data_IF_501450017154
#
_entry.id   IF_501450017154
#
_cell.length_a   1.000
_cell.length_b   1.000
_cell.length_c   1.000
_cell.angle_alpha   90.00
_cell.angle_beta   90.00
_cell.angle_gamma   90.00
#
_symmetry.space_group_name_H-M   'P 1'
#
loop_
_entity.id
_entity.type
_entity.pdbx_description
1 polymer ?
#
# COMPACT_ATOMS: atom_id res chain seq x y z
N UNK A 1 -26.99 -7.58 -13.72
CA UNK A 1 -26.88 -7.42 -12.60
C UNK A 1 -25.22 -8.32 -12.47
N UNK A 2 -24.29 -7.36 -11.88
CA UNK A 2 -23.12 -8.36 -12.26
C UNK A 2 -22.91 -8.91 -13.55
N UNK A 3 -22.79 -9.93 -13.74
CA UNK A 3 -22.04 -10.74 -14.89
C UNK A 3 -22.88 -10.77 -16.04
N UNK A 4 -24.15 -10.45 -15.73
CA UNK A 4 -25.35 -11.29 -16.80
C UNK A 4 -25.01 -10.52 -18.18
N UNK A 5 -24.58 -9.09 -17.93
CA UNK A 5 -24.17 -8.47 -19.40
C UNK A 5 -23.62 -9.54 -20.66
N UNK A 6 -22.52 -10.34 -19.76
CA UNK A 6 -22.13 -11.36 -20.82
C UNK A 6 -23.11 -12.30 -21.89
N UNK A 7 -24.41 -12.51 -20.87
CA UNK A 7 -25.31 -12.65 -21.72
C UNK A 7 -25.55 -12.40 -22.74
N UNK A 8 -25.44 -11.16 -23.21
CA UNK A 8 -25.10 -10.50 -24.37
C UNK A 8 -24.86 -11.03 -25.76
N UNK A 9 -25.59 -11.15 -26.82
CA UNK A 9 -24.50 -11.75 -28.06
C UNK A 9 -23.31 -11.02 -27.92
N UNK A 10 -22.25 -12.07 -28.18
CA UNK A 10 -21.01 -11.62 -28.71
C UNK A 10 -19.97 -11.02 -27.42
N UNK A 11 -20.37 -10.87 -26.52
CA UNK A 11 -20.27 -10.03 -25.48
C UNK A 11 -18.92 -11.25 -24.75
N UNK A 12 -18.51 -12.32 -24.58
CA UNK A 12 -17.70 -12.97 -24.45
C UNK A 12 -16.85 -13.53 -25.40
N UNK A 13 -17.08 -12.98 -26.46
CA UNK A 13 -16.17 -13.03 -27.63
C UNK A 13 -15.49 -11.75 -27.52
N UNK A 14 -16.08 -10.53 -27.20
CA UNK A 14 -15.41 -9.31 -27.12
C UNK A 14 -14.71 -9.47 -25.92
N UNK A 15 -15.13 -10.09 -24.97
CA UNK A 15 -13.99 -10.08 -23.70
C UNK A 15 -12.91 -10.87 -24.12
N UNK A 16 -13.17 -12.08 -24.88
CA UNK A 16 -11.90 -12.87 -25.62
C UNK A 16 -10.55 -12.14 -26.12
N UNK A 17 -11.35 -11.14 -27.46
CA UNK A 17 -10.28 -10.65 -28.22
C UNK A 17 -9.54 -9.76 -27.48
N UNK A 18 -10.42 -8.83 -26.82
CA UNK A 18 -9.46 -8.18 -25.95
C UNK A 18 -8.82 -8.60 -24.85
N UNK A 19 -8.61 -9.93 -24.37
CA UNK A 19 -7.37 -10.60 -23.70
C UNK A 19 -6.45 -10.91 -24.83
N UNK A 20 -6.87 -11.77 -25.62
CA UNK A 20 -6.02 -11.96 -26.90
C UNK A 20 -5.21 -10.50 -27.37
N UNK A 21 -5.11 -9.60 -27.49
CA UNK A 21 -5.15 -8.46 -27.51
C UNK A 21 -3.89 -7.36 -26.87
N UNK A 22 -3.85 -7.77 -25.47
CA UNK A 22 -3.95 -7.09 -24.30
C UNK A 22 -2.18 -7.36 -24.33
N UNK A 23 -1.03 -6.22 -24.14
CA UNK A 23 -0.09 -6.51 -24.45
C UNK A 23 0.53 -6.73 -22.88
N UNK A 24 0.12 -6.11 -22.05
CA UNK A 24 0.28 -7.09 -20.77
C UNK A 24 0.29 -8.40 -20.69
N UNK A 25 -1.45 -8.95 -20.63
CA UNK A 25 -1.55 -10.44 -20.85
C UNK A 25 0.04 -11.49 -22.00
N UNK A 26 -0.04 -10.69 -23.35
CA UNK A 26 0.41 -11.37 -24.09
C UNK A 26 1.80 -11.30 -23.30
N UNK A 27 2.46 -10.48 -22.80
CA UNK A 27 3.95 -10.35 -22.08
C UNK A 27 4.13 -11.53 -20.73
N UNK A 28 2.70 -11.66 -20.13
CA UNK A 28 2.97 -12.46 -19.06
C UNK A 28 2.49 -13.88 -18.68
N UNK A 29 1.54 -14.07 -19.91
CA UNK A 29 1.04 -15.36 -20.28
C UNK A 29 1.74 -16.66 -20.24
N UNK A 30 3.56 -16.60 -21.19
CA UNK A 30 4.00 -17.55 -21.14
C UNK A 30 4.70 -18.08 -19.76
N UNK A 31 4.54 -19.29 -19.66
CA UNK A 31 4.44 -20.04 -18.65
C UNK A 31 3.36 -19.71 -17.35
N UNK A 32 2.20 -18.96 -17.67
CA UNK A 32 1.32 -19.29 -16.89
C UNK A 32 0.70 -20.73 -17.29
N UNK A 33 0.12 -21.41 -15.71
CA UNK A 33 -0.78 -22.61 -16.01
C UNK A 33 -1.98 -22.23 -14.81
N UNK A 34 -3.05 -22.29 -14.94
CA UNK A 34 -3.92 -22.32 -14.20
C UNK A 34 -5.91 -21.78 -14.94
N UNK A 35 -6.58 -22.30 -13.77
CA UNK A 35 -7.72 -22.08 -14.21
C UNK A 35 -8.60 -21.79 -13.06
N UNK A 36 -8.94 -20.37 -13.37
CA UNK A 36 -10.25 -19.69 -12.42
C UNK A 36 -11.52 -19.68 -12.98
N UNK A 37 -12.53 -19.67 -11.75
CA UNK A 37 -13.65 -18.97 -12.43
C UNK A 37 -14.08 -18.27 -11.40
N UNK A 38 -15.10 -17.23 -12.56
CA UNK A 38 -16.25 -16.19 -11.45
C UNK A 38 -17.68 -17.14 -11.22
N UNK A 39 -18.54 -16.65 -10.69
CA UNK A 39 -19.70 -17.39 -10.19
C UNK A 39 -20.34 -16.46 -9.18
N UNK A 40 -21.59 -16.44 -10.28
CA UNK A 40 -22.99 -15.84 -9.57
C UNK A 40 -23.88 -16.77 -9.48
N UNK A 41 -25.39 -16.59 -9.46
CA UNK A 41 -26.36 -17.39 -9.13
C UNK A 41 -26.87 -17.27 -10.92
N UNK A 42 -27.06 -18.64 -11.52
CA UNK A 42 -27.45 -18.99 -13.11
C UNK A 42 -26.32 -18.64 -13.68
N UNK A 43 -24.94 -18.11 -13.21
CA UNK A 43 -24.00 -17.48 -14.23
C UNK A 43 -22.56 -17.90 -14.12
N UNK A 44 -21.47 -18.39 -14.68
CA UNK A 44 -20.27 -19.06 -14.42
C UNK A 44 -19.23 -18.46 -15.15
N UNK A 45 -18.08 -18.24 -15.53
CA UNK A 45 -17.17 -17.99 -16.40
C UNK A 45 -16.33 -18.59 -16.23
N UNK A 46 -15.40 -19.66 -16.44
CA UNK A 46 -13.98 -19.98 -16.51
C UNK A 46 -12.98 -19.14 -17.19
N UNK A 47 -11.94 -19.03 -16.68
CA UNK A 47 -10.95 -18.45 -17.76
C UNK A 47 -9.68 -19.61 -17.06
N UNK A 48 -8.85 -19.55 -18.27
CA UNK A 48 -8.05 -20.99 -18.52
C UNK A 48 -6.67 -20.28 -18.95
N UNK A 49 -5.41 -20.33 -18.52
CA UNK A 49 -4.48 -20.00 -18.21
C UNK A 49 -3.51 -20.94 -18.93
N UNK A 50 -3.09 -21.40 -20.11
CA UNK A 50 -2.14 -22.70 -20.45
C UNK A 50 -1.65 -22.27 -22.24
N UNK A 51 -0.45 -22.19 -21.97
CA UNK A 51 0.42 -22.73 -23.28
C UNK A 51 0.79 -21.35 -24.26
N UNK A 52 0.83 -20.25 -22.58
CA UNK A 52 0.55 -18.43 -23.22
C UNK A 52 -0.55 -17.98 -23.67
N UNK A 53 -1.74 -18.92 -23.74
CA UNK A 53 -2.85 -17.95 -23.96
C UNK A 53 -3.76 -17.99 -22.73
N UNK A 54 -5.25 -16.99 -22.85
CA UNK A 54 -5.76 -17.11 -21.68
C UNK A 54 -7.35 -17.24 -22.39
N UNK A 55 -7.97 -18.40 -22.51
CA UNK A 55 -9.66 -18.47 -22.79
C UNK A 55 -10.68 -18.61 -22.02
N UNK A 56 -11.67 -18.38 -22.37
CA UNK A 56 -12.88 -18.06 -21.66
C UNK A 56 -14.09 -18.65 -22.01
N UNK A 57 -14.47 -19.81 -21.01
CA UNK A 57 -15.66 -20.39 -21.22
C UNK A 57 -16.72 -20.52 -20.22
N UNK A 58 -18.17 -20.17 -20.71
CA UNK A 58 -19.20 -20.77 -19.68
C UNK A 58 -19.05 -21.39 -18.55
N UNK A 59 -18.99 -22.13 -17.52
CA UNK A 59 -18.99 -23.07 -16.83
C UNK A 59 -17.92 -22.89 -15.43
N UNK A 60 -18.30 -23.85 -14.01
CA UNK A 60 -17.56 -23.38 -13.00
C UNK A 60 -16.84 -24.37 -12.90
N UNK A 61 -15.92 -24.88 -13.59
CA UNK A 61 -15.10 -25.98 -13.76
C UNK A 61 -13.43 -25.37 -14.04
N UNK A 62 -12.98 -25.28 -12.84
CA UNK A 62 -11.27 -23.88 -12.45
C UNK A 62 -11.06 -25.20 -10.79
N UNK A 63 -10.37 -24.72 -11.32
CA UNK A 63 -8.82 -24.98 -10.14
C UNK A 63 -9.26 -24.29 -8.38
N UNK A 64 -9.53 -22.67 -9.12
CA UNK A 64 -10.06 -21.74 -8.07
C UNK A 64 -11.36 -21.08 -8.16
N UNK A 65 -11.90 -21.25 -7.87
CA UNK A 65 -13.33 -20.49 -8.08
C UNK A 65 -13.13 -19.12 -7.20
N UNK A 66 -13.98 -18.20 -7.55
CA UNK A 66 -14.41 -16.78 -7.27
C UNK A 66 -15.76 -16.99 -7.05
N UNK A 67 -16.87 -16.74 -6.03
CA UNK A 67 -18.22 -16.62 -5.69
C UNK A 67 -18.59 -15.46 -4.90
N UNK A 68 -19.70 -15.08 -5.48
CA UNK A 68 -20.27 -13.95 -4.72
C UNK A 68 -21.98 -13.83 -5.93
N UNK A 69 -22.79 -13.14 -4.60
CA UNK A 69 -24.26 -12.38 -5.43
C UNK A 69 -23.89 -11.65 -6.46
N UNK A 70 -24.92 -11.88 -7.53
CA UNK A 70 -24.53 -10.45 -8.36
C UNK A 70 -24.34 -8.89 -7.89
N UNK A 71 -24.93 -8.85 -6.91
CA UNK A 71 -25.07 -7.32 -6.76
C UNK A 71 -23.48 -6.84 -5.81
N UNK A 72 -22.74 -7.83 -5.90
CA UNK A 72 -21.25 -7.71 -5.39
C UNK A 72 -20.64 -7.52 -6.21
N UNK A 73 -20.84 -8.09 -7.29
CA UNK A 73 -20.45 -8.19 -8.55
C UNK A 73 -20.73 -6.92 -9.63
N UNK A 74 -21.82 -6.38 -9.49
CA UNK A 74 -22.20 -5.30 -9.63
C UNK A 74 -21.31 -4.12 -9.22
N UNK A 75 -21.23 -3.70 -8.16
CA UNK A 75 -20.55 -2.95 -7.67
C UNK A 75 -18.46 -3.58 -7.98
N UNK A 76 -17.95 -3.92 -7.76
CA UNK A 76 -16.80 -4.67 -8.62
C UNK A 76 -16.64 -4.16 -10.44
N UNK A 77 -17.88 -4.60 -10.56
CA UNK A 77 -17.20 -4.01 -12.20
C UNK A 77 -17.68 -2.45 -12.23
N UNK A 78 -18.07 -1.81 -11.30
CA UNK A 78 -18.52 0.11 -11.29
C UNK A 78 -17.32 0.44 -12.35
N UNK A 79 -17.24 1.62 -12.98
CA UNK A 79 -16.41 2.18 -13.04
C UNK A 79 -14.79 2.87 -12.28
N UNK A 80 -15.60 3.22 -11.11
CA UNK A 80 -14.97 3.74 -9.52
C UNK A 80 -15.60 2.68 -8.63
N UNK A 81 -14.95 1.20 -8.51
CA UNK A 81 -15.86 0.68 -7.42
C UNK A 81 -15.70 0.83 -6.07
N UNK A 82 -16.95 0.90 -5.29
CA UNK A 82 -17.08 1.22 -4.19
C UNK A 82 -15.84 0.84 -3.20
N UNK A 83 -15.16 1.58 -1.71
CA UNK A 83 -14.15 0.31 -1.33
C UNK A 83 -14.54 -0.62 -1.03
N UNK A 84 -13.25 -1.87 -0.60
CA UNK A 84 -13.66 -3.21 -0.82
C UNK A 84 -13.81 -3.68 -1.62
N UNK A 85 -14.42 -3.19 -2.85
CA UNK A 85 -14.72 -4.28 -4.18
C UNK A 85 -13.95 -3.80 -4.99
N UNK A 86 -12.87 -3.10 -5.35
CA UNK A 86 -12.12 -2.37 -5.77
C UNK A 86 -11.18 -3.87 -6.57
N UNK A 87 -11.05 -4.71 -5.56
CA UNK A 87 -9.86 -5.92 -5.91
C UNK A 87 -10.47 -7.35 -5.46
N UNK A 88 -10.08 -8.38 -5.97
CA UNK A 88 -10.55 -9.52 -5.13
C UNK A 88 -9.73 -9.95 -3.71
N UNK A 89 -8.72 -9.74 -3.57
CA UNK A 89 -7.88 -9.05 -2.46
C UNK A 89 -8.72 -8.48 -1.11
N UNK A 90 -9.61 -7.34 -1.78
CA UNK A 90 -10.35 -6.63 -0.89
C UNK A 90 -11.39 -6.98 -0.89
N UNK A 91 -12.32 -7.90 -1.63
CA UNK A 91 -13.54 -8.48 -1.47
C UNK A 91 -13.17 -9.67 -0.48
N UNK A 92 -12.13 -10.62 -0.86
CA UNK A 92 -11.90 -11.82 0.05
C UNK A 92 -11.83 -11.05 1.46
N UNK A 93 -11.18 -10.20 1.96
CA UNK A 93 -11.33 -9.54 3.22
C UNK A 93 -11.79 -8.86 3.63
N UNK A 94 -13.24 -7.97 3.38
CA UNK A 94 -14.27 -7.32 3.23
C UNK A 94 -15.58 -7.33 3.55
N UNK A 95 -15.98 -8.44 2.21
CA UNK A 95 -16.76 -8.36 1.58
C UNK A 95 -17.55 -9.29 2.05
N UNK A 96 -18.78 -9.34 3.65
CA UNK A 96 -19.33 -11.11 3.22
C UNK A 96 -20.35 -11.28 2.16
N UNK A 97 -20.65 -12.77 1.95
CA UNK A 97 -20.94 -13.30 0.78
C UNK A 97 -20.22 -13.45 -0.43
N UNK A 98 -18.58 -12.58 -0.59
CA UNK A 98 -17.65 -13.40 -1.49
C UNK A 98 -17.09 -14.75 -0.99
N UNK A 99 -16.90 -15.57 -1.57
CA UNK A 99 -16.19 -16.90 -1.47
C UNK A 99 -14.81 -16.75 -2.62
N UNK A 100 -14.17 -17.33 -1.74
CA UNK A 100 -12.61 -17.91 -2.43
C UNK A 100 -12.69 -19.50 -2.48
N UNK A 101 -12.19 -20.48 -3.06
CA UNK A 101 -12.19 -21.86 -2.99
C UNK A 101 -10.82 -22.46 -3.81
N UNK A 102 -10.26 -23.21 -3.58
CA UNK A 102 -9.84 -23.83 -3.97
C UNK A 102 -8.00 -24.11 -4.27
N UNK A 103 -7.54 -23.73 -5.11
CA UNK A 103 -5.73 -23.31 -5.51
C UNK A 103 -5.00 -22.11 -4.69
N UNK A 104 -4.97 -21.81 -3.40
CA UNK A 104 -4.15 -20.63 -3.24
C UNK A 104 -3.02 -20.54 -4.02
N UNK A 105 -2.31 -21.18 -3.95
CA UNK A 105 -0.73 -21.69 -4.80
C UNK A 105 -1.08 -21.02 -6.20
N UNK A 106 -1.68 -21.58 -7.41
CA UNK A 106 -2.18 -20.90 -8.26
C UNK A 106 -2.37 -19.72 -8.47
N UNK A 107 -3.41 -19.29 -7.26
CA UNK A 107 -3.60 -17.70 -7.41
C UNK A 107 -2.69 -16.84 -7.17
N UNK A 108 -1.80 -17.15 -5.89
CA UNK A 108 -0.66 -16.52 -5.59
C UNK A 108 0.12 -16.31 -7.18
N UNK A 109 0.77 -17.58 -7.58
CA UNK A 109 1.06 -17.33 -8.87
C UNK A 109 0.53 -16.41 -10.23
N UNK A 110 -0.53 -16.06 -10.45
CA UNK A 110 -1.36 -15.80 -11.66
C UNK A 110 -2.22 -14.60 -11.37
N UNK A 111 -2.67 -14.02 -9.69
CA UNK A 111 -3.55 -13.00 -9.64
C UNK A 111 -3.55 -12.07 -10.36
N UNK A 112 -2.03 -11.61 -11.12
CA UNK A 112 -1.85 -10.37 -11.89
C UNK A 112 -2.46 -10.49 -13.19
N UNK A 113 -2.93 -11.97 -13.96
CA UNK A 113 -3.14 -12.33 -15.32
C UNK A 113 -4.65 -11.98 -15.04
N UNK A 114 -5.41 -13.25 -13.97
CA UNK A 114 -6.86 -12.80 -13.37
C UNK A 114 -7.06 -11.44 -13.15
N UNK A 115 -6.36 -10.97 -12.68
CA UNK A 115 -7.04 -9.24 -12.32
C UNK A 115 -6.93 -8.13 -13.74
N UNK A 116 -5.94 -8.68 -14.54
CA UNK A 116 -6.06 -7.71 -15.76
C UNK A 116 -7.02 -8.21 -16.95
N UNK A 117 -7.12 -9.70 -16.53
CA UNK A 117 -8.59 -9.61 -17.82
C UNK A 117 -9.67 -9.62 -16.79
N UNK A 118 -9.88 -9.16 -15.90
CA UNK A 118 -11.05 -8.60 -15.00
C UNK A 118 -11.20 -7.38 -15.40
N UNK A 119 -10.26 -6.97 -15.37
CA UNK A 119 -9.96 -4.94 -16.07
C UNK A 119 -10.44 -4.67 -17.23
N UNK A 120 -10.17 -6.05 -17.86
CA UNK A 120 -10.51 -5.64 -19.13
C UNK A 120 -12.33 -6.16 -19.69
N UNK A 121 -12.63 -7.13 -18.64
CA UNK A 121 -14.44 -7.51 -18.54
C UNK A 121 -14.74 -6.17 -18.46
N UNK A 122 -14.41 -5.08 -17.06
CA UNK A 122 -14.93 -3.87 -16.55
C UNK A 122 -15.13 -2.79 -17.65
N UNK A 123 -13.71 -2.66 -18.31
CA UNK A 123 -13.44 -1.95 -19.30
C UNK A 123 -14.30 -2.05 -20.82
N UNK A 124 -14.59 -2.71 -21.24
CA UNK A 124 -15.96 -3.45 -21.84
C UNK A 124 -17.09 -3.23 -21.22
N UNK A 125 -17.73 -3.55 -20.43
CA UNK A 125 -18.57 -3.59 -19.52
C UNK A 125 -19.00 -2.22 -19.37
N UNK A 126 -18.37 -0.95 -19.56
CA UNK A 126 -18.17 0.72 -18.98
C UNK A 126 -18.30 1.02 -20.53
N UNK A 127 -18.17 0.30 -21.68
CA UNK A 127 -18.76 1.03 -22.92
C UNK A 127 -17.42 1.22 -23.67
N UNK A 128 -16.19 0.69 -23.06
CA UNK A 128 -15.02 0.55 -24.00
C UNK A 128 -14.91 -0.07 -25.35
N UNK A 129 -14.55 0.50 -26.38
CA UNK A 129 -15.17 -0.30 -27.61
C UNK A 129 -13.45 -0.49 -28.21
N UNK A 130 -12.28 0.14 -27.70
CA UNK A 130 -11.07 -0.39 -28.38
C UNK A 130 -10.01 -0.88 -27.41
N UNK A 131 -8.62 -1.11 -27.59
CA UNK A 131 -7.99 -1.31 -27.13
C UNK A 131 -8.39 -0.28 -25.64
N UNK A 132 -8.35 -1.49 -24.72
CA UNK A 132 -8.48 -1.17 -23.32
C UNK A 132 -6.96 0.09 -22.51
N UNK A 133 -6.94 0.90 -21.91
CA UNK A 133 -5.56 1.36 -21.11
C UNK A 133 -4.97 0.53 -20.51
N UNK A 134 -3.33 0.49 -20.42
CA UNK A 134 -2.88 -0.60 -19.47
C UNK A 134 -3.21 -0.57 -18.12
N UNK A 135 -4.10 1.10 -17.67
CA UNK A 135 -4.52 1.51 -16.20
C UNK A 135 -5.67 1.89 -16.61
N UNK A 136 -6.87 1.25 -15.39
CA UNK A 136 -8.14 2.03 -15.56
C UNK A 136 -8.37 3.30 -14.64
N UNK A 137 -7.04 3.63 -13.92
CA UNK A 137 -6.94 4.26 -13.15
C UNK A 137 -6.56 6.02 -13.98
N UNK A 138 -7.00 7.33 -13.49
CA UNK A 138 -6.45 8.30 -14.30
C UNK A 138 -5.25 8.66 -14.42
N UNK A 139 -4.68 9.29 -15.22
CA UNK A 139 -3.42 9.48 -15.46
C UNK A 139 -3.21 10.87 -14.94
N UNK A 140 -2.00 11.26 -14.50
CA UNK A 140 -1.43 12.71 -14.32
C UNK A 140 -1.34 13.56 -15.00
N UNK A 141 -1.23 13.12 -16.22
CA UNK A 141 -1.16 13.71 -17.97
C UNK A 141 0.27 14.85 -18.07
N UNK A 142 0.64 14.76 -16.72
CA UNK A 142 2.08 15.71 -17.12
C UNK A 142 3.03 14.62 -16.40
N UNK A 143 4.73 14.85 -17.35
CA UNK A 143 5.61 13.90 -16.37
C UNK A 143 5.85 14.68 -15.15
N UNK A 144 6.15 14.32 -13.97
CA UNK A 144 6.52 14.57 -13.00
C UNK A 144 8.05 14.97 -13.15
N UNK A 145 8.74 16.14 -12.67
CA UNK A 145 10.19 15.92 -12.53
C UNK A 145 10.39 15.25 -11.06
N UNK A 146 11.43 14.57 -11.29
CA UNK A 146 11.82 13.71 -10.00
C UNK A 146 12.88 15.26 -9.05
N UNK A 147 12.39 14.27 -7.89
CA UNK A 147 12.94 15.81 -6.66
C UNK A 147 14.66 15.87 -6.90
N UNK A 148 14.48 17.06 -6.31
CA UNK A 148 16.07 17.58 -5.68
C UNK A 148 16.74 17.16 -4.87
N UNK A 149 16.32 15.76 -4.86
CA UNK A 149 16.74 15.15 -3.55
C UNK A 149 18.60 15.21 -3.35
N UNK A 150 19.10 15.65 -1.78
CA UNK A 150 20.27 15.07 -1.69
C UNK A 150 20.35 13.84 -1.02
N UNK A 151 20.86 12.87 -0.97
CA UNK A 151 21.38 11.63 -0.06
C UNK A 151 22.78 11.63 0.48
N UNK A 152 23.00 10.77 1.68
CA UNK A 152 24.33 10.46 2.14
C UNK A 152 24.13 8.98 3.25
N UNK A 153 24.88 8.34 3.32
CA UNK A 153 24.84 7.13 4.40
C UNK A 153 25.14 7.70 5.69
N UNK A 154 24.94 6.93 7.05
CA UNK A 154 24.94 7.32 8.16
C UNK A 154 25.42 6.25 8.66
N UNK A 155 25.66 5.88 10.18
CA UNK A 155 26.09 5.08 10.90
C UNK A 155 24.90 5.18 11.76
N UNK A 156 24.13 4.44 12.15
CA UNK A 156 23.28 4.26 13.46
C UNK A 156 23.82 3.35 14.22
N UNK A 157 24.06 3.41 15.44
CA UNK A 157 24.10 2.78 16.51
C UNK A 157 22.55 2.12 17.41
N UNK A 158 22.50 0.68 16.92
CA UNK A 158 21.49 0.25 17.72
C UNK A 158 21.40 -1.48 17.59
N UNK A 159 20.91 -2.17 18.95
CA UNK A 159 21.33 -3.02 19.47
C UNK A 159 22.59 -3.49 19.91
N UNK A 160 23.55 -2.64 20.14
CA UNK A 160 24.93 -3.20 19.89
C UNK A 160 25.42 -3.14 18.86
N UNK A 161 25.06 -2.78 17.99
CA UNK A 161 26.36 -2.99 16.61
C UNK A 161 25.53 -1.44 15.78
N UNK A 162 26.49 -1.50 14.67
CA UNK A 162 26.72 -0.27 13.59
C UNK A 162 25.47 -0.25 12.31
N UNK A 163 24.72 0.07 12.29
CA UNK A 163 23.71 -0.38 10.73
C UNK A 163 24.37 1.19 9.63
N UNK A 164 24.54 0.90 8.59
CA UNK A 164 24.58 2.16 7.45
C UNK A 164 23.17 1.89 7.35
N UNK A 165 22.39 3.48 7.32
CA UNK A 165 21.34 3.90 6.25
C UNK A 165 21.51 4.54 5.42
N UNK A 166 20.97 4.89 4.48
CA UNK A 166 20.70 5.60 3.39
C UNK A 166 19.59 6.75 4.07
N UNK A 167 19.83 7.89 3.81
CA UNK A 167 18.63 9.25 3.80
C UNK A 167 19.28 10.09 2.76
N UNK A 168 18.13 10.50 2.40
CA UNK A 168 17.51 11.85 1.63
C UNK A 168 17.05 12.72 2.56
N UNK A 169 17.38 13.79 1.66
CA UNK A 169 16.11 15.23 1.59
C UNK A 169 16.09 15.97 0.59
N UNK A 170 15.05 17.04 0.41
CA UNK A 170 14.92 17.95 -0.30
C UNK A 170 13.53 19.41 0.36
N UNK A 171 14.15 20.14 -0.19
CA UNK A 171 13.35 21.18 0.51
C UNK A 171 14.59 22.52 1.39
N UNK A 172 13.36 23.06 2.45
CA UNK A 172 13.73 24.26 3.06
C UNK A 172 13.04 24.52 4.00
N UNK A 173 13.10 24.70 5.74
CA UNK A 173 11.71 24.69 6.44
C UNK A 173 12.04 23.47 7.34
N UNK A 174 10.90 23.48 8.46
CA UNK A 174 10.71 22.26 9.36
C UNK A 174 10.99 21.17 8.93
N UNK A 175 11.84 19.94 9.02
CA UNK A 175 12.06 18.57 8.66
C UNK A 175 10.81 17.91 9.38
N UNK A 176 10.50 17.11 8.02
CA UNK A 176 9.66 16.21 8.36
C UNK A 176 10.07 14.67 8.05
N UNK A 177 10.33 13.76 9.12
CA UNK A 177 10.79 12.77 9.00
C UNK A 177 10.32 11.55 8.53
N UNK A 178 10.42 11.34 7.03
CA UNK A 178 9.59 10.08 6.69
C UNK A 178 9.94 9.51 6.82
N UNK A 179 9.36 8.13 7.20
CA UNK A 179 8.81 6.25 7.46
C UNK A 179 8.57 5.82 6.03
N UNK A 180 9.03 5.39 5.42
CA UNK A 180 8.28 3.93 4.94
C UNK A 180 7.93 2.71 4.90
N UNK A 181 6.78 2.55 4.15
CA UNK A 181 5.83 1.09 4.40
C UNK A 181 7.39 0.01 4.41
N UNK A 182 6.28 -1.05 4.67
CA UNK A 182 7.01 -2.38 4.63
C UNK A 182 7.33 -2.84 3.33
N UNK A 183 8.76 -3.38 3.11
CA UNK A 183 9.22 -3.49 2.11
C UNK A 183 9.28 -2.81 0.99
N UNK A 184 9.62 -1.57 1.38
CA UNK A 184 9.75 -0.33 0.26
C UNK A 184 10.65 0.35 1.29
N UNK A 185 11.15 1.61 0.02
CA UNK A 185 12.23 2.46 0.60
C UNK A 185 11.46 4.04 0.36
N UNK A 186 12.21 4.66 0.75
CA UNK A 186 12.61 5.99 0.43
C UNK A 186 12.08 6.82 -0.53
N UNK A 187 11.82 6.50 -1.81
CA UNK A 187 11.20 6.95 -2.97
C UNK A 187 9.63 6.86 -2.89
N UNK A 188 9.01 6.45 -1.98
CA UNK A 188 8.27 6.79 -1.31
C UNK A 188 7.62 8.09 -1.31
N UNK A 189 8.51 9.33 -0.47
CA UNK A 189 8.38 10.23 -0.49
C UNK A 189 8.67 11.38 -1.75
N UNK A 190 9.11 10.32 -2.94
CA UNK A 190 9.90 11.77 -3.70
C UNK A 190 8.63 12.78 -4.16
N UNK A 191 7.59 12.21 -4.47
CA UNK A 191 6.80 13.19 -5.15
C UNK A 191 6.54 14.21 -4.03
N UNK A 192 6.29 14.16 -2.88
CA UNK A 192 6.03 15.00 -1.39
C UNK A 192 7.36 15.64 -1.31
N UNK A 193 8.47 15.25 -1.53
CA UNK A 193 9.89 15.84 -1.61
C UNK A 193 10.03 17.21 -2.74
N UNK A 194 9.07 17.23 -3.73
CA UNK A 194 9.21 17.97 -5.38
C UNK A 194 7.77 18.73 -4.66
N UNK A 195 6.96 18.55 -3.67
CA UNK A 195 5.75 19.08 -3.86
C UNK A 195 5.86 20.59 -3.49
N UNK A 196 5.26 21.56 -4.52
CA UNK A 196 5.78 22.72 -3.60
C UNK A 196 4.58 23.54 -2.75
N UNK A 197 3.39 22.71 -2.62
CA UNK A 197 2.52 23.65 -1.67
C UNK A 197 3.02 22.80 -0.03
N UNK A 198 4.37 22.15 0.16
CA UNK A 198 4.90 21.87 1.40
C UNK A 198 5.86 22.88 1.66
N UNK A 199 6.75 22.84 0.69
CA UNK A 199 7.69 23.65 0.18
C UNK A 199 7.33 25.56 0.68
N UNK A 200 6.12 25.79 0.22
CA UNK A 200 5.19 27.09 0.52
C UNK A 200 4.81 27.30 2.15
N UNK A 201 4.69 25.96 2.73
CA UNK A 201 4.16 25.74 3.44
C UNK A 201 5.01 25.90 4.81
N UNK A 202 6.57 25.58 4.24
CA UNK A 202 7.43 26.08 4.97
C UNK A 202 8.00 24.70 5.67
N UNK A 203 8.26 23.65 5.14
CA UNK A 203 8.39 22.34 5.01
C UNK A 203 9.37 21.36 4.47
N UNK A 204 10.23 20.92 5.10
CA UNK A 204 11.36 19.90 3.86
C UNK A 204 11.02 18.63 4.25
N UNK A 205 11.00 17.64 3.22
CA UNK A 205 11.08 15.96 3.66
C UNK A 205 12.49 15.63 3.70
N UNK A 206 12.93 14.64 4.85
CA UNK A 206 14.04 13.39 4.95
C UNK A 206 13.41 12.22 4.86
N UNK A 207 14.01 11.29 4.05
CA UNK A 207 13.38 10.08 4.49
C UNK A 207 14.67 9.13 4.72
N UNK A 208 14.32 8.43 5.10
CA UNK A 208 15.22 6.93 5.11
C UNK A 208 15.26 5.58 4.63
N UNK A 209 16.09 4.79 4.10
CA UNK A 209 16.25 3.35 4.34
C UNK A 209 16.52 2.84 5.16
N UNK A 210 15.19 1.87 5.69
CA UNK A 210 15.50 0.95 6.79
C UNK A 210 16.43 -0.43 6.25
N UNK A 211 17.39 -0.88 7.26
CA UNK A 211 18.65 -2.13 6.87
C UNK A 211 17.70 -3.03 5.85
N UNK A 212 18.64 -3.47 4.89
CA UNK A 212 17.65 -4.44 3.94
C UNK A 212 16.77 -3.49 2.82
N UNK A 213 16.43 -1.93 2.59
CA UNK A 213 15.42 -1.53 1.92
C UNK A 213 16.35 -0.43 0.86
N UNK A 214 15.91 -0.56 0.00
CA UNK A 214 16.02 0.92 -0.92
C UNK A 214 18.01 0.55 -1.48
N UNK A 215 18.87 1.57 -0.78
CA UNK A 215 20.20 1.98 -1.07
C UNK A 215 20.67 1.69 0.37
N UNK A 216 19.86 1.19 1.44
CA UNK A 216 20.34 0.54 2.61
C UNK A 216 21.33 -0.88 2.72
N UNK A 217 22.60 -0.98 3.06
CA UNK A 217 22.64 -2.48 2.86
C UNK A 217 21.85 -3.31 3.78
N UNK A 218 22.00 -4.84 2.89
CA UNK A 218 21.21 -5.87 4.45
C UNK A 218 22.26 -6.11 5.14
N UNK A 219 21.57 -6.67 6.56
CA UNK A 219 22.05 -7.19 7.53
C UNK A 219 22.24 -8.69 7.46
N UNK A 220 23.47 -9.17 7.56
CA UNK A 220 23.84 -10.80 7.57
C UNK A 220 23.11 -11.40 8.67
N UNK A 221 22.00 -11.74 8.91
CA UNK A 221 21.29 -12.41 10.20
C UNK A 221 20.93 -13.88 10.09
N UNK A 222 21.56 -14.55 10.88
CA UNK A 222 21.26 -16.05 10.74
C UNK A 222 19.49 -15.75 10.84
N UNK A 223 19.04 -16.40 9.85
CA UNK A 223 17.64 -16.80 9.90
C UNK A 223 16.78 -15.31 8.83
N UNK A 224 17.38 -14.42 8.59
CA UNK A 224 16.95 -13.22 7.69
C UNK A 224 16.44 -12.98 8.32
N UNK A 225 16.14 -11.53 7.54
CA UNK A 225 15.72 -10.11 8.14
C UNK A 225 14.02 -10.13 9.07
N UNK A 226 13.93 -9.69 10.07
CA UNK A 226 12.77 -9.23 11.21
C UNK A 226 12.54 -8.26 12.03
N UNK A 227 11.96 -7.52 11.41
CA UNK A 227 11.91 -6.20 12.36
C UNK A 227 11.20 -6.37 13.42
N UNK A 228 11.51 -4.97 14.83
CA UNK A 228 10.55 -5.80 15.92
C UNK A 228 10.52 -3.96 16.50
N UNK A 229 10.06 -3.80 17.57
CA UNK A 229 9.49 -2.58 18.12
C UNK A 229 11.04 -1.65 18.25
N UNK A 230 12.07 -2.85 19.42
CA UNK A 230 13.08 -2.32 19.80
C UNK A 230 13.81 -1.76 18.67
N UNK A 231 14.79 -2.46 17.94
CA UNK A 231 15.23 -2.38 16.47
C UNK A 231 14.66 -1.05 15.89
N UNK A 232 13.23 -1.34 15.59
CA UNK A 232 12.84 -0.50 14.37
C UNK A 232 12.63 0.89 15.31
N UNK A 233 12.21 1.40 16.87
CA UNK A 233 12.60 2.88 17.35
C UNK A 233 13.80 2.79 17.50
N UNK A 234 14.98 2.33 18.31
CA UNK A 234 16.47 2.69 17.83
C UNK A 234 16.77 2.81 16.91
N UNK A 235 16.56 2.52 15.73
CA UNK A 235 16.82 2.97 14.06
C UNK A 235 16.41 4.12 14.08
N UNK A 236 15.00 4.74 14.22
CA UNK A 236 14.50 6.23 14.26
C UNK A 236 15.34 7.37 14.80
N UNK A 237 15.57 6.76 16.21
CA UNK A 237 16.04 7.82 16.99
C UNK A 237 17.89 7.60 16.96
N UNK A 238 18.60 7.21 16.25
CA UNK A 238 19.47 6.91 16.12
C UNK A 238 19.54 7.57 14.82
N UNK A 239 19.10 7.19 13.60
CA UNK A 239 18.69 8.55 12.65
C UNK A 239 18.79 9.67 13.08
N UNK A 240 17.53 10.06 13.69
CA UNK A 240 17.70 11.45 13.96
C UNK A 240 18.66 12.12 14.65
N UNK A 241 19.65 11.52 15.35
CA UNK A 241 20.96 11.49 16.22
C UNK A 241 21.98 11.95 14.73
N UNK A 242 21.97 11.39 14.18
CA UNK A 242 23.42 11.18 13.41
C UNK A 242 22.83 11.90 12.04
N UNK A 243 21.48 12.52 11.56
CA UNK A 243 21.08 13.04 10.42
C UNK A 243 21.97 14.48 10.90
N UNK A 244 21.35 14.90 12.39
CA UNK A 244 21.41 16.10 12.55
C UNK A 244 20.36 17.22 12.52
N UNK A 245 19.39 16.62 12.49
CA UNK A 245 18.39 18.13 12.72
C UNK A 245 18.48 19.09 13.40
N UNK A 246 18.44 20.35 12.75
CA UNK A 246 18.68 21.93 13.35
C UNK A 246 17.29 22.13 14.29
N UNK A 247 15.84 21.76 14.19
CA UNK A 247 14.77 21.30 14.93
C UNK A 247 14.42 19.75 14.78
N UNK A 248 13.56 20.20 16.11
CA UNK A 248 12.57 18.75 16.46
C UNK A 248 12.09 18.41 14.86
N UNK A 249 11.86 17.04 14.35
CA UNK A 249 11.21 17.00 13.18
C UNK A 249 9.73 16.53 13.44
N UNK A 250 9.12 16.62 12.59
CA UNK A 250 7.47 16.19 12.28
C UNK A 250 7.73 14.63 12.05
N UNK A 251 7.25 13.63 12.87
CA UNK A 251 7.54 12.26 12.17
C UNK A 251 6.30 11.65 12.01
N UNK A 252 6.64 11.47 10.02
CA UNK A 252 5.17 10.68 9.68
C UNK A 252 5.57 9.39 8.76
N UNK A 253 4.66 8.85 8.92
CA UNK A 253 4.47 7.52 8.36
C UNK A 253 3.25 6.48 8.47
N UNK A 254 3.49 5.50 7.40
CA UNK A 254 2.18 5.44 6.99
C UNK A 254 2.22 3.89 7.63
N UNK A 255 1.43 2.36 7.67
CA UNK A 255 1.02 1.07 7.83
C UNK A 255 2.77 0.89 9.00
N UNK A 256 2.88 -0.03 8.75
CA UNK A 256 4.48 -0.53 9.49
C UNK A 256 4.86 0.57 10.10
N UNK A 257 5.33 2.00 9.82
CA UNK A 257 5.62 3.46 10.03
C UNK A 257 4.78 3.99 10.53
N UNK A 258 3.52 3.88 10.46
CA UNK A 258 2.47 4.03 11.22
C UNK A 258 2.32 3.88 12.90
N UNK A 259 2.28 2.17 12.62
CA UNK A 259 2.45 2.13 14.18
C UNK A 259 3.44 2.11 15.23
N UNK A 260 4.79 2.12 14.56
CA UNK A 260 5.95 2.86 15.15
C UNK A 260 6.09 4.28 15.49
N UNK A 261 4.90 4.86 14.74
CA UNK A 261 5.02 6.33 15.32
C UNK A 261 4.33 6.73 16.39
N UNK A 262 3.07 5.62 16.91
CA UNK A 262 2.31 5.35 17.73
C UNK A 262 3.37 4.95 18.60
N UNK A 263 4.22 3.77 18.34
CA UNK A 263 5.10 3.62 19.71
C UNK A 263 6.15 5.04 19.88
N UNK A 264 6.59 5.82 18.81
CA UNK A 264 7.41 6.69 19.19
C UNK A 264 6.65 7.98 20.10
N UNK A 265 5.49 8.42 19.65
CA UNK A 265 4.82 9.06 20.83
C UNK A 265 4.57 8.62 21.87
N UNK A 266 4.68 7.40 22.49
CA UNK A 266 5.08 7.24 24.16
C UNK A 266 6.33 6.88 24.37
N UNK A 267 7.47 6.68 23.49
CA UNK A 267 8.32 6.10 24.18
C UNK A 267 9.73 7.25 23.68
N UNK A 268 9.06 8.68 22.74
CA UNK A 268 10.55 9.40 23.13
C UNK A 268 9.72 10.72 22.12
N UNK A 269 8.78 11.24 22.80
CA UNK A 269 7.65 12.56 22.11
C UNK A 269 8.15 13.76 22.39
N UNK A 270 8.87 13.69 23.40
CA UNK A 270 10.26 15.03 23.25
C UNK A 270 11.19 14.97 22.09
N UNK A 271 11.37 13.89 20.93
CA UNK A 271 11.96 14.27 20.01
C UNK A 271 11.81 14.65 18.49
N UNK A 272 9.77 14.63 18.84
CA UNK A 272 9.59 15.55 17.75
C UNK A 272 8.68 16.37 18.22
N UNK A 273 8.35 17.26 17.30
CA UNK A 273 7.45 18.24 16.82
C UNK A 273 6.53 18.19 17.40
N UNK A 274 5.83 16.77 16.10
CA UNK A 274 4.15 16.46 15.97
C UNK A 274 4.80 14.90 15.61
N UNK A 275 3.41 14.26 15.43
CA UNK A 275 3.67 12.64 14.93
C UNK A 275 2.25 12.80 14.03
N UNK A 276 2.20 12.31 12.96
CA UNK A 276 1.71 12.05 11.71
C UNK A 276 1.40 10.78 11.55
N UNK A 277 0.47 9.82 11.96
CA UNK A 277 0.28 8.38 12.22
C UNK A 277 -0.63 8.16 10.90
N UNK A 278 -0.19 7.95 9.32
CA UNK A 278 -1.34 7.38 8.47
C UNK A 278 -1.19 5.76 8.90
N UNK A 279 -2.59 4.87 8.00
CA UNK A 279 -2.24 3.78 7.93
C UNK A 279 -2.76 2.81 9.23
N UNK A 280 -2.71 3.59 10.92
CA UNK A 280 -2.15 2.73 11.99
C UNK A 280 -3.18 2.68 12.86
N UNK A 281 -3.50 1.84 13.69
CA UNK A 281 -4.09 1.55 14.52
C UNK A 281 -3.08 0.43 15.89
N UNK A 282 -3.89 0.68 16.84
CA UNK A 282 -3.21 -0.11 17.87
C UNK A 282 -2.61 -1.82 18.00
N UNK A 283 -3.36 -2.19 17.01
CA UNK A 283 -3.00 -3.56 16.85
C UNK A 283 -4.00 -4.11 15.41
N UNK A 284 -2.53 -4.49 14.32
CA UNK A 284 -3.35 -4.80 12.91
C UNK A 284 -3.13 -6.44 13.00
N UNK A 285 -4.00 -7.14 11.94
CA UNK A 285 -4.00 -9.12 12.18
C UNK A 285 -4.12 -9.25 10.32
N UNK A 286 -3.71 -10.55 10.60
CA UNK A 286 -4.25 -10.79 9.07
C UNK A 286 -3.54 -9.73 7.95
N UNK A 287 -2.00 -9.56 8.03
CA UNK A 287 -1.29 -9.19 6.86
C UNK A 287 -0.16 -9.89 6.80
N UNK A 288 0.05 -10.62 7.44
CA UNK A 288 0.89 -12.01 6.95
C UNK A 288 0.29 -13.07 5.60
N UNK A 289 1.05 -13.05 4.69
CA UNK A 289 0.75 -14.01 3.78
C UNK A 289 2.01 -14.57 3.64
N UNK A 290 1.32 -15.85 3.35
CA UNK A 290 2.92 -17.54 3.10
C UNK A 290 3.38 -17.12 1.63
N UNK A 291 2.70 -16.16 1.01
CA UNK A 291 3.52 -16.24 -0.55
C UNK A 291 4.61 -15.16 -0.73
N UNK A 292 4.51 -14.61 -0.21
CA UNK A 292 5.40 -13.46 0.01
C UNK A 292 7.00 -14.07 -0.07
N UNK A 293 7.63 -14.32 0.43
CA UNK A 293 8.52 -15.58 0.42
C UNK A 293 8.64 -17.34 -0.09
N UNK A 294 7.39 -17.81 -0.81
CA UNK A 294 6.99 -19.22 -1.04
C UNK A 294 8.00 -19.24 -2.23
N UNK A 295 9.02 -20.76 -2.07
CA UNK A 295 9.84 -20.90 -3.11
C UNK A 295 9.57 -21.22 -4.56
N UNK A 296 7.80 -21.38 -4.62
CA UNK A 296 6.64 -21.56 -5.86
C UNK A 296 6.45 -20.40 -6.19
N UNK A 297 6.22 -18.89 -5.63
CA UNK A 297 5.85 -17.71 -5.75
C UNK A 297 6.81 -16.81 -6.11
N UNK A 298 6.85 -16.16 -7.34
CA UNK A 298 7.57 -15.15 -7.45
C UNK A 298 7.50 -13.82 -6.98
N UNK A 299 8.35 -13.63 -5.78
CA UNK A 299 8.00 -12.15 -4.85
C UNK A 299 8.08 -11.13 -5.50
N UNK A 300 8.89 -10.77 -6.82
CA UNK A 300 8.55 -9.23 -7.34
C UNK A 300 7.60 -9.52 -8.16
N UNK A 301 6.37 -10.96 -8.17
CA UNK A 301 5.22 -10.56 -8.98
C UNK A 301 4.08 -10.36 -8.26
N UNK A 302 4.31 -11.06 -7.15
CA UNK A 302 3.34 -11.36 -6.05
C UNK A 302 3.24 -10.05 -4.96
N UNK A 303 4.29 -9.78 -4.82
CA UNK A 303 4.12 -8.49 -3.66
C UNK A 303 3.37 -7.33 -4.47
N UNK A 304 3.64 -6.68 -5.55
CA UNK A 304 3.75 -5.82 -6.25
C UNK A 304 1.89 -6.19 -6.38
N UNK A 305 1.37 -7.09 -7.17
CA UNK A 305 0.12 -7.47 -7.02
C UNK A 305 -1.20 -7.66 -6.10
N UNK A 306 -0.21 -8.02 -4.72
CA UNK A 306 -0.64 -7.81 -3.51
C UNK A 306 -0.85 -6.14 -3.04
N UNK A 307 0.04 -5.70 -3.00
CA UNK A 307 0.01 -4.19 -3.11
C UNK A 307 -0.95 -3.24 -4.13
N UNK A 308 -1.07 -3.73 -5.82
CA UNK A 308 -2.09 -2.95 -6.22
C UNK A 308 -3.37 -3.05 -5.70
N UNK A 309 -3.66 -4.06 -5.15
CA UNK A 309 -5.14 -4.67 -4.19
C UNK A 309 -5.16 -3.27 -3.37
N UNK A 310 -4.40 -2.55 -2.71
CA UNK A 310 -4.62 -1.46 -1.08
C UNK A 310 -4.59 -0.18 -2.09
N UNK A 311 -4.28 -0.10 -3.18
CA UNK A 311 -4.26 1.56 -4.02
C UNK A 311 -5.48 1.94 -4.30
N UNK A 312 -6.19 2.73 -3.77
CA UNK A 312 -7.70 3.70 -4.43
C UNK A 312 -7.93 3.31 -6.06
N UNK A 313 -9.12 2.79 -6.52
CA UNK A 313 -8.87 2.60 -7.79
C UNK A 313 -9.11 3.85 -9.03
N UNK A 314 -9.32 5.29 -7.60
CA UNK A 314 -9.03 6.97 -8.64
C UNK A 314 -7.88 7.51 -8.18
N UNK A 315 -6.41 6.59 -7.59
CA UNK A 315 -5.30 7.21 -7.34
C UNK A 315 -4.86 6.99 -9.07
N UNK A 316 -3.63 8.30 -8.99
CA UNK A 316 -3.43 8.27 -10.75
C UNK A 316 -2.66 6.87 -10.92
N UNK A 317 -2.34 6.56 -12.05
CA UNK A 317 -1.99 5.76 -13.19
C UNK A 317 -0.44 5.09 -12.76
N UNK A 318 0.77 6.73 -12.89
CA UNK A 318 1.51 6.83 -12.94
C UNK A 318 2.16 6.29 -11.46
N UNK A 319 1.20 6.81 -10.15
CA UNK A 319 1.76 6.60 -8.92
C UNK A 319 1.75 5.45 -8.28
N UNK A 320 0.30 4.86 -9.01
CA UNK A 320 0.49 3.37 -8.69
C UNK A 320 1.38 2.42 -9.24
N UNK A 321 1.81 2.68 -10.01
CA UNK A 321 2.73 1.58 -11.34
C UNK A 321 4.35 2.15 -10.51
N UNK A 322 4.47 3.38 -9.90
CA UNK A 322 5.95 3.74 -9.06
C UNK A 322 5.70 2.46 -8.28
N UNK A 323 4.61 2.99 -7.11
CA UNK A 323 4.36 1.99 -5.95
C UNK A 323 4.85 0.24 -6.37
N UNK A 324 3.86 -0.19 -7.69
CA UNK A 324 4.19 -1.96 -7.82
C UNK A 324 6.18 -1.32 -8.20
N UNK A 325 6.61 -0.87 -8.84
CA UNK A 325 7.63 -0.67 -9.18
C UNK A 325 8.67 -1.03 -8.04
N UNK A 326 8.49 -0.10 -6.89
CA UNK A 326 9.56 -0.08 -5.73
C UNK A 326 9.08 -1.34 -4.95
N UNK A 327 7.71 -2.00 -4.90
CA UNK A 327 7.85 -3.28 -4.38
C UNK A 327 8.39 -5.04 -4.88
N UNK A 328 8.46 -4.30 -6.29
CA UNK A 328 9.07 -5.23 -6.91
C UNK A 328 10.44 -5.81 -7.09
N UNK A 329 11.17 -4.21 -6.21
CA UNK A 329 12.83 -4.55 -6.34
C UNK A 329 13.36 -4.21 -4.86
N UNK A 330 12.26 -5.43 -3.99
CA UNK A 330 12.51 -5.21 -2.70
C UNK A 330 13.54 -6.77 -2.26
N UNK A 331 14.30 -6.39 -1.59
CA UNK A 331 14.86 -8.07 -1.00
C UNK A 331 14.16 -9.07 -0.84
N UNK A 332 14.99 -9.91 -1.19
CA UNK A 332 14.34 -11.43 -0.82
C UNK A 332 14.40 -11.34 1.04
N UNK A 333 12.64 -12.13 1.81
CA UNK A 333 12.74 -11.85 3.08
C UNK A 333 12.28 -10.40 3.31
N UNK A 334 12.78 -9.62 2.64
CA UNK A 334 12.42 -7.78 3.66
C UNK A 334 11.50 -7.94 3.59
N UNK A 335 10.15 -7.55 2.92
CA UNK A 335 8.60 -7.34 2.94
C UNK A 335 8.28 -8.28 4.33
N UNK A 336 8.37 -10.13 3.88
CA UNK A 336 7.70 -10.71 5.22
C UNK A 336 8.15 -10.40 6.49
N UNK A 337 9.57 -10.28 6.80
CA UNK A 337 10.42 -9.60 7.99
C UNK A 337 9.88 -8.45 8.45
N UNK A 338 9.56 -7.50 7.20
CA UNK A 338 8.65 -5.97 7.94
C UNK A 338 7.35 -6.39 8.34
N UNK A 339 6.62 -7.59 7.76
CA UNK A 339 5.10 -7.57 8.19
C UNK A 339 5.10 -8.26 9.64
N UNK A 340 6.16 -9.08 9.90
CA UNK A 340 6.40 -9.60 11.55
C UNK A 340 6.30 -8.81 12.45
N UNK A 341 6.57 -7.49 12.32
CA UNK A 341 6.32 -6.29 13.22
C UNK A 341 4.84 -6.07 12.97
N UNK A 342 4.71 -5.50 12.01
CA UNK A 342 3.28 -4.75 11.47
C UNK A 342 1.98 -5.50 11.60
N UNK A 343 1.94 -7.45 11.54
CA UNK A 343 1.05 -7.96 11.91
C UNK A 343 1.42 -8.95 12.85
N UNK A 344 1.03 -8.83 14.07
CA UNK A 344 0.81 -8.98 15.41
C UNK A 344 2.16 -9.09 16.06
N UNK A 345 3.12 -8.52 15.56
CA UNK A 345 4.69 -8.41 16.48
C UNK A 345 4.44 -7.24 17.04
N UNK A 346 3.73 -6.06 17.07
CA UNK A 346 3.19 -4.59 17.62
C UNK A 346 1.85 -5.09 18.16
N UNK A 347 1.32 -4.91 19.41
CA UNK A 347 0.27 -4.94 20.07
C UNK A 347 0.46 -3.34 21.31
N UNK A 348 -0.55 -2.78 20.94
CA UNK A 348 -0.46 -1.27 22.15
C UNK A 348 -2.01 -1.34 22.75
N UNK A 349 -2.56 -2.35 22.52
CA UNK A 349 -4.18 -2.45 23.01
C UNK A 349 -4.44 -2.02 24.04
N UNK A 350 -3.42 -2.24 24.83
CA UNK A 350 -3.42 -2.10 26.73
C UNK A 350 -2.73 -0.88 27.10
N UNK A 351 -1.80 0.14 26.47
CA UNK A 351 -0.95 0.76 26.60
C UNK A 351 -1.01 2.41 25.69
N UNK A 352 -1.67 1.95 23.82
CA UNK A 352 -1.74 3.37 23.66
C UNK A 352 -2.33 4.29 24.48
N UNK A 353 -3.40 4.12 25.13
CA UNK A 353 -4.07 4.96 26.00
C UNK A 353 -3.16 6.05 27.23
N UNK A 354 -1.64 5.65 26.97
CA UNK A 354 -0.32 6.26 27.89
C UNK A 354 0.02 7.30 27.08
N UNK A 355 -0.24 7.49 25.61
CA UNK A 355 -0.01 8.45 24.63
C UNK A 355 0.02 10.02 25.53
N UNK A 356 0.96 10.70 25.86
CA UNK A 356 0.31 12.53 26.11
C UNK A 356 0.95 13.01 25.22
N UNK A 357 -0.50 13.47 24.82
CA UNK A 357 -0.47 14.57 23.14
C UNK A 357 -0.25 15.75 23.36
N UNK A 358 -0.06 16.19 25.15
CA UNK A 358 0.05 17.63 25.36
C UNK A 358 1.38 17.35 25.44
N UNK A 359 2.45 16.53 25.36
CA UNK A 359 3.81 16.21 25.53
C UNK A 359 4.47 16.09 23.19
N UNK A 360 3.60 15.62 22.42
CA UNK A 360 3.60 15.86 21.32
C UNK A 360 2.24 15.62 20.43
N UNK A 361 1.83 16.19 19.88
CA UNK A 361 0.96 16.32 18.97
C UNK A 361 0.59 15.42 17.84
N UNK A 362 -0.55 14.55 18.12
CA UNK A 362 -0.99 13.37 17.44
C UNK A 362 -2.05 13.66 16.96
N UNK A 363 -1.87 13.29 15.38
CA UNK A 363 -2.71 12.93 14.23
C UNK A 363 -2.90 11.55 13.70
N UNK A 364 -3.67 10.99 13.60
CA UNK A 364 -4.21 9.86 12.82
C UNK A 364 -4.88 10.36 11.32
N UNK A 365 -4.04 9.65 10.02
CA UNK A 365 -5.08 9.66 9.04
C UNK A 365 -5.14 8.26 8.48
N UNK A 366 -6.26 7.42 7.64
CA UNK A 366 -6.50 6.55 7.27
C UNK A 366 -7.62 6.69 6.33
N UNK A 367 -6.56 6.40 5.01
CA UNK A 367 -7.31 6.03 3.75
C UNK A 367 -8.58 5.44 3.39
N UNK A 368 -9.78 6.36 3.23
CA UNK A 368 -11.69 5.60 2.83
C UNK A 368 -10.91 3.81 2.13
N UNK A 369 -10.16 3.23 1.11
CA UNK A 369 -10.15 2.60 0.35
C UNK A 369 -9.13 0.98 1.37
N UNK A 370 -8.31 1.88 2.26
CA UNK A 370 -7.35 1.01 3.46
C UNK A 370 -8.19 -0.32 3.57
N UNK A 371 -8.19 -1.34 3.00
CA UNK A 371 -8.61 -2.85 3.89
C UNK A 371 -7.69 -3.22 4.26
N UNK A 372 -6.71 -3.01 5.08
CA UNK A 372 -5.72 -3.74 5.73
C UNK A 372 -5.64 -3.33 7.10
N UNK A 373 -5.76 -1.36 7.07
CA UNK A 373 -5.87 -0.73 8.55
C UNK A 373 -7.31 -0.32 7.98
N UNK A 374 -8.31 -0.52 8.29
CA UNK A 374 -9.27 0.25 7.97
C UNK A 374 -9.43 1.62 8.95
N UNK A 375 -10.12 2.65 8.62
CA UNK A 375 -10.54 3.79 8.93
C UNK A 375 -10.84 3.83 10.49
N UNK A 376 -11.87 2.51 10.44
CA UNK A 376 -12.66 2.25 11.60
C UNK A 376 -11.43 1.94 13.18
N UNK A 377 -10.37 1.07 12.42
CA UNK A 377 -9.62 0.68 13.46
C UNK A 377 -8.72 1.91 14.11
N UNK A 378 -8.06 2.64 12.73
CA UNK A 378 -7.36 4.07 13.23
C UNK A 378 -8.15 5.17 14.31
N UNK A 379 -10.07 4.98 13.68
CA UNK A 379 -10.63 5.70 14.52
C UNK A 379 -10.74 5.21 15.98
N UNK A 380 -10.72 3.67 16.13
CA UNK A 380 -10.94 2.96 17.36
C UNK A 380 -9.85 3.50 18.00
N UNK A 381 -8.75 3.33 17.91
CA UNK A 381 -7.54 3.64 17.85
C UNK A 381 -7.28 5.22 18.90
N UNK A 382 -7.49 5.97 17.86
CA UNK A 382 -7.47 7.57 17.95
C UNK A 382 -8.58 7.97 19.21
N UNK A 383 -9.79 6.98 19.23
CA UNK A 383 -10.65 7.44 20.92
C UNK A 383 -10.15 7.08 21.66
N UNK A 384 -9.11 6.04 21.89
CA UNK A 384 -8.51 5.89 23.45
C UNK A 384 -7.14 6.65 23.75
N UNK A 385 -7.03 6.94 22.80
CA UNK A 385 -5.80 8.44 22.91
C UNK A 385 -6.44 9.61 23.64
N UNK A 386 -6.32 10.25 24.62
CA UNK A 386 -7.03 11.67 24.93
C UNK A 386 -6.19 12.74 24.10
N UNK A 387 -6.78 13.78 22.84
CA UNK A 387 -6.49 14.65 22.47
C UNK A 387 -5.87 14.23 21.14
N UNK A 388 -5.50 12.90 20.81
CA UNK A 388 -5.50 12.57 19.20
C UNK A 388 -6.57 12.97 18.60
N UNK A 389 -6.49 13.43 17.10
CA UNK A 389 -7.09 13.45 16.20
C UNK A 389 -7.12 12.46 14.97
N UNK A 390 -8.30 12.06 14.97
CA UNK A 390 -8.54 11.20 13.69
C UNK A 390 -9.07 12.25 12.54
N UNK A 391 -8.73 11.26 11.05
CA UNK A 391 -9.46 11.97 9.95
C UNK A 391 -9.49 10.55 9.00
N UNK A 392 -10.53 10.12 8.53
CA UNK A 392 -10.60 9.34 7.13
C UNK A 392 -10.57 10.11 5.92
N UNK A 393 -9.56 9.72 5.39
CA UNK A 393 -9.06 10.75 4.13
C UNK A 393 -9.54 9.78 2.85
N UNK A 394 -10.90 10.61 2.17
CA UNK A 394 -11.43 10.11 1.17
C UNK A 394 -10.34 10.23 0.22
N UNK A 395 -11.46 8.91 -0.75
CA UNK A 395 -10.56 9.12 -2.15
C UNK A 395 -8.74 8.26 -2.44
N UNK A 396 -8.46 8.05 -0.75
CA UNK A 396 -7.06 7.38 -0.38
C UNK A 396 -6.77 5.85 -0.13
N UNK A 397 -5.77 4.84 -0.49
CA UNK A 397 -5.90 3.25 0.03
C UNK A 397 -4.52 3.49 0.86
N UNK A 398 -4.20 2.58 0.97
CA UNK A 398 -3.10 2.25 2.10
C UNK A 398 -1.68 3.00 1.71
N UNK A 399 -1.54 3.70 0.90
CA UNK A 399 0.11 4.62 0.68
C UNK A 399 -0.57 5.90 0.59
N UNK A 400 -1.12 6.28 1.39
CA UNK A 400 -1.38 7.75 1.11
C UNK A 400 -0.27 8.76 0.93
N UNK A 401 0.77 8.50 1.07
CA UNK A 401 2.33 8.78 0.68
C UNK A 401 2.18 9.23 -0.47
N UNK A 402 2.14 7.82 -1.51
CA UNK A 402 2.78 7.68 -2.50
C UNK A 402 1.80 7.38 -3.45
N UNK A 403 0.48 7.15 -3.35
CA UNK A 403 -0.71 6.94 -4.44
C UNK A 403 -1.37 8.13 -4.71
N UNK A 404 -1.23 9.01 -4.33
CA UNK A 404 -2.02 10.73 -4.46
C UNK A 404 -1.66 11.34 -3.73
N UNK A 405 -0.64 11.99 -3.93
CA UNK A 405 0.02 12.90 -3.17
C UNK A 405 -0.41 14.45 -3.28
N UNK A 406 -1.08 14.97 -4.32
CA UNK A 406 -2.09 16.16 -3.98
C UNK A 406 -3.02 15.68 -3.64
N UNK A 407 -4.03 14.91 -3.64
CA UNK A 407 -5.04 14.50 -2.55
C UNK A 407 -4.78 14.04 -0.92
N UNK A 408 -3.97 13.40 -0.91
CA UNK A 408 -2.80 13.23 0.50
C UNK A 408 -2.91 14.87 0.84
N UNK A 409 -2.14 15.89 0.25
CA UNK A 409 -2.00 17.11 0.92
C UNK A 409 -3.13 17.89 1.54
N UNK A 410 -4.08 17.68 1.07
CA UNK A 410 -5.52 18.27 1.30
C UNK A 410 -5.40 17.63 2.94
N UNK A 411 -4.83 16.84 3.20
CA UNK A 411 -5.31 16.06 4.48
C UNK A 411 -3.80 16.49 5.09
N UNK A 412 -2.86 16.04 5.09
CA UNK A 412 -1.22 16.64 4.92
C UNK A 412 -1.23 18.08 6.03
N UNK A 413 -1.36 18.86 5.00
CA UNK A 413 -1.25 20.03 5.39
C UNK A 413 -1.91 21.06 6.65
N UNK A 414 -3.37 20.65 6.33
CA UNK A 414 -4.28 21.01 7.89
C UNK A 414 -3.66 20.16 9.28
N UNK A 415 -2.98 19.24 8.97
CA UNK A 415 -2.20 18.37 10.13
C UNK A 415 -1.16 19.20 10.54
N UNK A 416 -0.58 18.75 9.48
CA UNK A 416 0.76 20.00 9.88
C UNK A 416 0.99 21.46 10.81
N UNK A 417 0.41 22.02 10.00
CA UNK A 417 0.20 23.44 10.14
C UNK A 417 -1.13 23.79 11.83
N UNK A 418 -1.75 22.92 11.86
CA UNK A 418 -2.64 23.16 13.27
C UNK A 418 -1.52 22.51 14.50
N UNK A 419 0.04 21.80 14.33
CA UNK A 419 0.28 21.53 15.41
C UNK A 419 2.09 23.07 14.87
N UNK A 420 1.70 23.60 14.08
CA UNK A 420 3.03 24.39 14.01
C UNK A 420 2.23 26.07 14.89
N UNK A 421 0.90 26.31 14.65
CA UNK A 421 0.35 27.42 15.26
C UNK A 421 0.37 27.29 16.76
N UNK A 422 1.07 26.43 17.33
CA UNK A 422 1.02 26.10 19.21
C UNK A 422 2.14 26.15 19.61
N UNK A 423 3.59 26.04 18.59
CA UNK A 423 5.09 26.73 18.99
C UNK A 423 5.12 27.63 19.14
N UNK A 424 4.22 28.69 18.45
CA UNK A 424 4.84 30.31 18.41
C UNK A 424 4.22 31.06 18.83
N UNK A 425 3.86 30.29 19.94
CA UNK A 425 2.92 31.46 21.02
C UNK A 425 3.91 31.25 22.54
#
# INVERSE_FOLDING_TARGET
>A
MGWDWLRAEGAMARWQALCDADPILRHRLPGGAARFSIAQPGLAVSLDIAEGRLTLAEGDDAATRFGAEAAIWEKFLAPVPPRHHHNLYALRMRVPGFTMEGDELAWAQHAHLLRRALDLARWLRCGGTGPAPTSLRPALGVPTPGPAATGRYVTVHARGRDYVLYGEAAGTGRPILGLHTAGSDSRQFHRLMDERRLAQAGFAITAFDLPGHGRSPAVAEPGGWALDTELYAELILGFVEAWGFTEKPVLLGASMSGEICLEMAFRAPERFAAIIACEAADHIERRRTPWADHPLVNAAIYIPEWIEGLIAPQSPAECAAEIAWHYSQGGCGTFPGDILFYSGGWDARDRVHRIDTARCPLTLLTGEYDYSCTAEHSAATAAKIPGARFQRMDGIGHFPIAENPACFLDFLLPALLSQHAKSTV
#
